data_IF_795649845919
#
_entry.id   IF_795649845919
#
_cell.length_a   1.000
_cell.length_b   1.000
_cell.length_c   1.000
_cell.angle_alpha   90.00
_cell.angle_beta   90.00
_cell.angle_gamma   90.00
#
_symmetry.space_group_name_H-M   'P 1'
#
loop_
_entity.id
_entity.type
_entity.pdbx_description
1 polymer ?
#
# COMPACT_ATOMS: atom_id res chain seq x y z
N UNK A 1 39.82 -9.73 -14.09
CA UNK A 1 40.03 -11.01 -14.95
C UNK A 1 39.52 -10.98 -16.08
N UNK A 2 40.02 -10.46 -17.27
CA UNK A 2 39.12 -10.90 -18.75
C UNK A 2 38.47 -11.78 -18.62
N UNK A 3 36.83 -12.24 -19.26
CA UNK A 3 36.94 -13.12 -19.41
C UNK A 3 36.43 -13.58 -20.94
N UNK A 4 37.13 -14.84 -21.65
CA UNK A 4 37.80 -14.45 -23.12
C UNK A 4 36.60 -14.87 -23.53
N UNK A 5 36.51 -13.92 -25.05
CA UNK A 5 35.62 -14.28 -26.44
C UNK A 5 35.92 -15.17 -27.33
N UNK A 6 36.32 -16.35 -26.50
CA UNK A 6 36.27 -17.72 -27.30
C UNK A 6 35.21 -18.77 -27.21
N UNK A 7 34.46 -18.77 -26.37
CA UNK A 7 33.46 -19.71 -25.88
C UNK A 7 31.90 -19.05 -26.46
N UNK A 8 31.84 -18.24 -27.24
CA UNK A 8 30.71 -17.97 -28.00
C UNK A 8 30.61 -18.56 -29.48
N UNK A 9 31.23 -19.08 -30.12
CA UNK A 9 31.52 -19.68 -31.29
C UNK A 9 31.84 -21.03 -31.39
N UNK A 10 31.08 -21.70 -29.81
CA UNK A 10 31.42 -22.92 -30.30
C UNK A 10 29.35 -23.84 -30.23
N UNK A 11 28.85 -22.54 -30.44
CA UNK A 11 27.04 -23.28 -30.48
C UNK A 11 26.46 -22.93 -31.70
N UNK A 12 27.16 -22.41 -32.99
CA UNK A 12 27.19 -21.88 -34.23
C UNK A 12 27.07 -23.49 -35.49
N UNK A 13 27.57 -24.12 -35.28
CA UNK A 13 27.86 -25.48 -36.00
C UNK A 13 27.26 -26.90 -35.49
N UNK A 14 26.51 -27.12 -35.01
CA UNK A 14 25.22 -27.73 -35.47
C UNK A 14 24.08 -27.68 -36.36
N UNK A 15 24.35 -28.08 -37.62
CA UNK A 15 23.14 -27.90 -38.73
C UNK A 15 21.96 -28.56 -37.97
N UNK A 16 20.79 -28.15 -37.98
CA UNK A 16 19.25 -28.40 -38.20
C UNK A 16 18.86 -28.16 -39.42
N UNK A 17 18.47 -29.34 -40.41
CA UNK A 17 17.63 -29.02 -41.36
C UNK A 17 16.57 -28.06 -41.31
N UNK A 18 16.92 -27.03 -42.59
CA UNK A 18 15.91 -26.36 -43.30
C UNK A 18 14.82 -26.32 -43.88
N UNK A 19 13.84 -27.50 -43.31
CA UNK A 19 12.94 -28.35 -43.58
C UNK A 19 11.80 -28.39 -43.11
N UNK A 20 11.64 -28.02 -41.78
CA UNK A 20 9.96 -27.77 -40.99
C UNK A 20 9.33 -26.15 -40.68
N UNK A 21 10.29 -25.04 -40.86
CA UNK A 21 9.99 -23.57 -40.76
C UNK A 21 8.58 -22.97 -41.83
N UNK A 22 8.51 -23.38 -42.89
CA UNK A 22 7.21 -23.58 -44.00
C UNK A 22 6.00 -24.07 -43.49
N UNK A 23 5.80 -24.97 -42.50
CA UNK A 23 4.41 -25.21 -42.06
C UNK A 23 3.92 -24.62 -41.16
N UNK A 24 4.63 -24.08 -40.45
CA UNK A 24 4.23 -23.07 -39.06
C UNK A 24 3.45 -21.49 -39.53
N UNK A 25 3.65 -20.72 -40.26
CA UNK A 25 3.55 -19.79 -40.81
C UNK A 25 1.70 -19.54 -41.16
N UNK A 26 0.92 -20.39 -41.43
CA UNK A 26 -0.29 -20.46 -41.69
C UNK A 26 -1.34 -20.23 -40.93
N UNK A 27 -0.92 -20.83 -39.83
CA UNK A 27 -1.68 -20.67 -38.64
C UNK A 27 -1.58 -19.46 -37.32
N UNK A 28 -1.37 -18.00 -38.14
CA UNK A 28 -1.86 -17.09 -37.51
C UNK A 28 -3.26 -16.83 -36.86
N UNK A 29 -4.06 -17.71 -36.15
CA UNK A 29 -5.58 -17.63 -36.08
C UNK A 29 -5.10 -16.39 -35.04
N UNK A 30 -5.99 -15.67 -35.17
CA UNK A 30 -6.35 -14.11 -34.04
C UNK A 30 -6.37 -14.57 -33.03
N UNK A 31 -5.23 -13.73 -31.88
CA UNK A 31 -5.65 -14.17 -30.32
C UNK A 31 -6.69 -13.56 -30.10
N UNK A 32 -7.68 -14.22 -28.70
CA UNK A 32 -8.69 -14.33 -28.87
C UNK A 32 -8.63 -13.46 -27.94
N UNK A 33 -9.65 -12.00 -28.15
CA UNK A 33 -9.10 -11.24 -27.10
C UNK A 33 -9.75 -11.63 -25.74
N UNK A 34 -9.08 -10.96 -24.59
CA UNK A 34 -8.95 -10.67 -23.25
C UNK A 34 -9.68 -11.81 -22.42
N UNK A 35 -10.95 -12.84 -22.80
CA UNK A 35 -11.02 -13.84 -21.64
C UNK A 35 -10.25 -14.52 -21.71
N UNK A 36 -10.05 -15.33 -22.44
CA UNK A 36 -8.82 -16.68 -22.04
C UNK A 36 -7.80 -16.72 -21.14
N UNK A 37 -6.95 -15.77 -21.46
CA UNK A 37 -5.89 -15.44 -20.47
C UNK A 37 -6.52 -15.27 -18.77
N UNK A 38 -7.69 -14.79 -18.51
CA UNK A 38 -8.19 -14.44 -16.98
C UNK A 38 -8.96 -15.69 -16.57
N UNK A 39 -9.80 -16.58 -17.93
CA UNK A 39 -9.66 -17.69 -17.16
C UNK A 39 -8.88 -18.84 -16.57
N UNK A 40 -7.92 -18.89 -17.50
CA UNK A 40 -6.41 -19.58 -17.12
C UNK A 40 -6.16 -19.26 -16.37
N UNK A 41 -5.79 -18.05 -15.53
CA UNK A 41 -5.31 -17.32 -14.74
C UNK A 41 -6.01 -17.48 -13.37
N UNK A 42 -7.51 -17.48 -13.41
CA UNK A 42 -8.47 -18.35 -12.48
C UNK A 42 -8.14 -19.51 -12.11
N UNK A 43 -8.43 -20.26 -12.90
CA UNK A 43 -8.13 -21.79 -12.99
C UNK A 43 -6.62 -22.07 -12.25
N UNK A 44 -5.64 -21.97 -12.55
CA UNK A 44 -4.37 -21.49 -12.05
C UNK A 44 -4.39 -21.51 -10.55
N UNK A 45 -5.16 -20.11 -10.11
CA UNK A 45 -5.17 -19.61 -9.51
C UNK A 45 -5.59 -20.79 -8.12
N UNK A 46 -6.56 -21.64 -8.31
CA UNK A 46 -7.40 -22.40 -7.95
C UNK A 46 -6.39 -23.58 -7.77
N UNK A 47 -6.02 -24.29 -8.81
CA UNK A 47 -5.22 -25.49 -8.43
C UNK A 47 -3.87 -24.91 -7.69
N UNK A 48 -3.37 -24.13 -7.86
CA UNK A 48 -1.74 -23.32 -7.25
C UNK A 48 -2.18 -23.17 -5.93
N UNK A 49 -3.28 -22.88 -5.36
CA UNK A 49 -3.89 -22.69 -4.03
C UNK A 49 -3.84 -24.16 -3.16
N UNK A 50 -3.98 -25.49 -3.61
CA UNK A 50 -3.80 -26.35 -3.11
C UNK A 50 -2.27 -26.96 -2.86
N UNK A 51 -1.30 -26.33 -3.01
CA UNK A 51 0.11 -26.49 -3.03
C UNK A 51 1.27 -26.22 -2.15
N UNK A 52 0.17 -24.55 -1.83
CA UNK A 52 1.01 -23.73 -1.28
C UNK A 52 1.44 -24.17 0.13
N UNK A 53 1.72 -24.06 0.87
CA UNK A 53 2.01 -24.77 2.22
C UNK A 53 1.42 -23.80 3.09
N UNK A 54 1.66 -23.98 4.23
CA UNK A 54 0.74 -23.53 5.30
C UNK A 54 1.41 -22.23 5.86
N UNK A 55 2.57 -21.12 4.93
CA UNK A 55 2.29 -19.77 4.99
C UNK A 55 1.38 -18.82 4.51
N UNK A 56 0.92 -19.84 3.75
CA UNK A 56 -0.53 -18.93 3.00
C UNK A 56 -1.64 -19.50 3.25
N UNK A 57 -2.05 -20.15 4.40
CA UNK A 57 -3.38 -20.59 4.47
C UNK A 57 -4.46 -19.09 4.59
N UNK A 58 -5.35 -19.44 4.58
CA UNK A 58 -6.36 -18.27 4.80
C UNK A 58 -6.62 -17.76 6.28
N UNK A 59 -6.50 -16.58 5.98
CA UNK A 59 -6.69 -15.68 7.35
C UNK A 59 -7.80 -14.66 7.32
N UNK A 60 -9.24 -14.79 8.25
CA UNK A 60 -10.46 -14.06 7.85
C UNK A 60 -9.89 -13.03 8.58
N UNK A 61 -9.41 -12.38 9.33
CA UNK A 61 -8.86 -11.40 9.86
C UNK A 61 -8.02 -10.44 8.98
N UNK A 62 -7.45 -10.74 8.49
CA UNK A 62 -6.36 -9.88 7.13
C UNK A 62 -7.48 -9.00 6.43
N UNK A 63 -7.41 -8.21 6.73
CA UNK A 63 -7.80 -6.33 5.98
C UNK A 63 -6.58 -6.03 4.99
N UNK A 64 -7.37 -5.54 4.03
CA UNK A 64 -6.66 -4.75 3.26
C UNK A 64 -6.86 -3.46 2.96
N UNK A 65 -6.17 -2.37 3.31
CA UNK A 65 -6.17 -1.16 2.98
C UNK A 65 -5.34 -0.22 1.33
N UNK A 66 -6.58 0.20 0.63
CA UNK A 66 -5.97 0.54 -0.61
C UNK A 66 -5.92 2.39 -0.36
N UNK A 67 -4.24 2.36 -0.25
CA UNK A 67 -3.67 3.50 -0.08
C UNK A 67 -3.04 4.79 -1.66
N UNK A 68 -3.79 3.98 -2.43
CA UNK A 68 -3.06 4.85 -3.87
C UNK A 68 -3.66 6.27 -4.01
N UNK A 69 -4.73 6.29 -3.50
CA UNK A 69 -4.88 8.08 -3.78
C UNK A 69 -4.12 9.02 -2.57
N UNK A 70 -4.00 8.47 -1.74
CA UNK A 70 -3.34 8.71 0.17
C UNK A 70 -1.80 8.93 -0.54
N UNK A 71 -1.19 8.04 -0.79
CA UNK A 71 0.55 7.96 -0.73
C UNK A 71 0.71 8.38 -2.35
N UNK A 72 -0.15 8.13 -2.86
CA UNK A 72 0.12 8.25 -4.39
C UNK A 72 0.29 9.91 -4.40
N UNK A 73 -0.61 11.11 -4.02
CA UNK A 73 -0.85 12.04 -3.95
C UNK A 73 0.71 12.59 -3.31
N UNK A 74 1.38 11.68 -2.64
CA UNK A 74 2.65 12.37 -2.42
C UNK A 74 3.23 12.42 -4.14
N UNK A 75 3.35 11.88 -4.67
CA UNK A 75 3.41 11.85 -6.56
C UNK A 75 3.31 13.56 -6.79
N UNK A 76 2.11 13.57 -7.25
CA UNK A 76 1.23 14.61 -8.01
C UNK A 76 0.94 15.86 -6.89
N UNK A 77 0.91 16.38 -6.23
CA UNK A 77 0.40 17.03 -5.14
C UNK A 77 -1.02 16.79 -5.01
N UNK A 78 -1.48 15.90 -4.40
CA UNK A 78 -2.75 15.20 -4.55
C UNK A 78 -3.99 15.79 -5.78
N UNK A 79 -3.77 15.78 -7.16
CA UNK A 79 -4.12 16.22 -8.34
C UNK A 79 -4.55 14.67 -8.92
N UNK A 80 -5.91 14.88 -8.63
CA UNK A 80 -6.38 13.18 -9.49
C UNK A 80 -7.79 13.46 -10.17
N UNK A 81 -8.19 13.07 -10.71
CA UNK A 81 -9.36 13.65 -11.70
C UNK A 81 -10.36 12.19 -11.44
N UNK A 82 -11.33 13.17 -10.64
CA UNK A 82 -13.04 12.80 -10.15
C UNK A 82 -13.23 11.32 -10.77
N UNK A 83 -12.82 10.78 -12.20
CA UNK A 83 -13.43 9.83 -12.93
C UNK A 83 -12.30 8.76 -12.40
N UNK A 84 -11.10 8.71 -12.08
CA UNK A 84 -9.67 8.19 -11.60
C UNK A 84 -10.60 7.51 -10.49
N UNK A 85 -10.49 8.71 -9.84
CA UNK A 85 -10.68 8.15 -8.31
C UNK A 85 -11.90 7.19 -8.10
N UNK A 86 -13.72 7.94 -8.81
CA UNK A 86 -14.49 6.93 -8.94
C UNK A 86 -14.23 5.51 -9.45
N UNK A 87 -13.52 5.15 -10.51
CA UNK A 87 -12.80 4.03 -10.91
C UNK A 87 -12.25 2.91 -10.10
N UNK A 88 -11.46 4.16 -9.15
CA UNK A 88 -10.38 3.19 -8.16
C UNK A 88 -11.49 2.56 -6.96
N UNK A 89 -12.30 3.68 -6.52
CA UNK A 89 -13.46 2.92 -5.32
C UNK A 89 -14.50 2.23 -6.14
N UNK A 90 -14.96 1.50 -7.12
CA UNK A 90 -15.49 0.51 -7.50
C UNK A 90 -14.61 -0.53 -7.91
N UNK A 91 -13.75 -0.34 -8.04
CA UNK A 91 -12.20 -1.27 -8.25
C UNK A 91 -12.48 -1.87 -6.77
N UNK A 92 -11.89 -1.17 -6.00
CA UNK A 92 -11.88 -1.41 -4.88
C UNK A 92 -12.70 -2.27 -4.08
N UNK A 93 -14.09 -1.98 -4.02
CA UNK A 93 -15.31 -2.16 -3.41
C UNK A 93 -15.51 -3.88 -4.20
N UNK A 94 -15.57 -3.79 -5.98
CA UNK A 94 -15.29 -5.06 -6.36
C UNK A 94 -14.43 -5.95 -6.51
N UNK A 95 -13.26 -5.77 -5.92
CA UNK A 95 -11.90 -6.47 -5.38
C UNK A 95 -12.07 -6.87 -4.21
N UNK A 96 -13.23 -6.70 -3.36
CA UNK A 96 -13.33 -7.06 -1.89
C UNK A 96 -11.90 -6.26 -1.07
N UNK A 97 -11.45 -5.14 -1.42
CA UNK A 97 -10.81 -4.66 -0.07
C UNK A 97 -11.38 -3.77 0.65
N UNK A 98 -11.13 -3.73 1.91
CA UNK A 98 -11.60 -3.47 3.30
C UNK A 98 -11.99 -2.16 3.48
N UNK A 99 -10.96 -1.54 3.15
CA UNK A 99 -10.98 0.05 3.27
C UNK A 99 -9.96 0.99 1.60
N UNK A 100 -10.65 1.72 1.66
CA UNK A 100 -9.84 3.04 0.60
C UNK A 100 -9.63 3.82 1.56
N UNK A 101 -8.40 4.47 1.33
CA UNK A 101 -7.89 5.91 2.23
C UNK A 101 -7.60 6.91 1.27
N UNK A 102 -8.63 7.82 1.03
CA UNK A 102 -8.93 8.76 0.09
C UNK A 102 -7.74 10.21 0.25
N UNK A 103 -6.93 10.40 1.13
CA UNK A 103 -5.90 11.17 1.89
C UNK A 103 -5.68 11.90 2.94
N UNK A 104 -5.48 12.83 3.22
CA UNK A 104 -5.20 13.70 4.80
C UNK A 104 -6.69 14.51 4.54
N UNK A 105 -6.52 14.71 5.83
CA UNK A 105 -7.13 15.65 6.95
C UNK A 105 -6.24 16.78 6.92
N UNK A 106 -5.23 17.29 6.24
CA UNK A 106 -4.53 18.40 6.83
C UNK A 106 -5.14 20.16 6.21
N UNK A 107 -4.82 20.42 7.52
CA UNK A 107 -5.23 22.00 7.97
C UNK A 107 -4.66 22.79 7.17
N UNK A 108 -5.99 23.26 6.54
CA UNK A 108 -5.85 24.49 5.21
C UNK A 108 -4.97 26.13 5.62
N UNK A 109 -4.49 26.17 6.97
CA UNK A 109 -4.03 27.13 7.51
C UNK A 109 -2.56 26.77 7.53
N UNK A 110 -2.06 25.26 6.83
CA UNK A 110 -0.84 25.30 7.07
C UNK A 110 -0.39 24.61 5.46
N UNK A 111 -1.30 24.55 4.67
CA UNK A 111 -1.38 23.79 3.50
C UNK A 111 -2.48 25.01 2.31
N UNK A 112 -1.33 25.45 1.90
CA UNK A 112 -2.22 26.27 0.54
C UNK A 112 -2.80 25.38 -0.61
N UNK A 113 -4.62 25.23 -0.47
CA UNK A 113 -5.20 24.78 -1.39
C UNK A 113 -5.29 25.09 -2.81
N UNK A 114 -4.60 26.08 -3.33
CA UNK A 114 -3.96 26.28 -4.43
C UNK A 114 -2.53 25.58 -5.12
N UNK A 115 -1.87 24.95 -3.87
CA UNK A 115 -0.73 24.29 -3.81
C UNK A 115 -1.39 22.72 -4.43
N UNK A 116 -2.21 22.46 -3.73
CA UNK A 116 -2.46 21.11 -3.30
C UNK A 116 -4.13 20.72 -3.63
N UNK A 117 -4.32 19.56 -4.78
CA UNK A 117 -5.50 18.81 -4.96
C UNK A 117 -6.46 19.03 -3.65
N UNK A 118 -7.35 18.51 -3.87
CA UNK A 118 -8.39 18.22 -2.83
C UNK A 118 -8.64 17.25 -1.86
N UNK A 119 -7.74 16.25 -2.55
CA UNK A 119 -7.72 14.78 -1.73
C UNK A 119 -6.65 15.50 -0.67
N UNK A 120 -5.60 16.14 -0.33
CA UNK A 120 -5.07 16.65 0.88
C UNK A 120 -5.60 17.19 2.07
N UNK A 121 -6.83 17.72 1.65
CA UNK A 121 -7.68 18.03 2.42
C UNK A 121 -9.40 17.27 3.09
N UNK A 122 -9.22 16.05 1.84
CA UNK A 122 -10.54 15.62 2.45
C UNK A 122 -11.66 15.67 2.80
N UNK A 123 -12.19 17.10 2.55
CA UNK A 123 -13.78 17.48 2.91
C UNK A 123 -14.52 16.52 2.90
N UNK A 124 -15.29 16.63 3.55
CA UNK A 124 -16.52 15.54 3.69
C UNK A 124 -17.75 15.72 2.03
N UNK A 125 -17.58 16.89 1.54
CA UNK A 125 -18.52 16.88 0.15
C UNK A 125 -17.72 16.20 -0.78
N UNK A 126 -16.21 16.28 -0.85
CA UNK A 126 -15.42 15.84 -2.09
C UNK A 126 -15.14 13.81 -2.25
N UNK A 127 -15.63 13.78 -0.99
CA UNK A 127 -15.29 12.37 -0.71
C UNK A 127 -16.94 11.70 -1.21
N UNK A 128 -18.04 12.65 -0.41
CA UNK A 128 -19.11 12.09 -1.27
C UNK A 128 -19.84 12.06 -2.25
N UNK A 129 -18.96 13.14 -2.98
CA UNK A 129 -19.25 12.67 -4.58
C UNK A 129 -18.61 11.90 -5.16
N UNK A 130 -18.13 11.14 -4.54
CA UNK A 130 -17.36 9.98 -5.28
C UNK A 130 -18.08 8.65 -4.60
N UNK A 131 -18.35 8.86 -3.35
CA UNK A 131 -18.84 7.39 -2.86
C UNK A 131 -20.66 7.46 -2.83
N UNK A 132 -21.03 8.63 -2.84
CA UNK A 132 -22.55 9.49 -2.25
C UNK A 132 -22.57 8.16 -0.78
N UNK A 133 -23.54 8.13 -0.13
CA UNK A 133 -23.59 7.37 1.13
C UNK A 133 -22.89 6.23 1.75
N UNK A 134 -22.05 5.41 0.62
CA UNK A 134 -21.33 4.41 0.63
C UNK A 134 -21.79 3.12 0.88
N UNK A 135 -22.74 2.79 -0.03
CA UNK A 135 -23.42 1.52 0.15
C UNK A 135 -22.79 0.05 -0.39
N UNK A 136 -21.44 0.02 -0.30
CA UNK A 136 -20.40 -0.77 -0.22
C UNK A 136 -20.14 -1.52 1.31
N UNK A 137 -19.77 -2.81 1.14
CA UNK A 137 -18.97 -2.88 2.48
C UNK A 137 -17.43 -2.59 2.96
N UNK A 138 -16.86 -1.68 1.88
CA UNK A 138 -15.92 -1.00 1.86
C UNK A 138 -16.00 0.02 2.78
N UNK A 139 -14.84 -0.10 3.84
CA UNK A 139 -14.83 1.25 4.28
C UNK A 139 -14.09 2.57 3.96
N UNK A 140 -14.24 3.42 4.36
CA UNK A 140 -13.41 4.90 3.85
C UNK A 140 -12.98 5.75 4.95
N UNK A 141 -11.39 5.69 4.77
CA UNK A 141 -10.74 5.92 5.85
C UNK A 141 -9.63 7.30 5.26
N UNK A 142 -9.42 7.80 6.30
CA UNK A 142 -8.30 9.04 5.93
C UNK A 142 -6.82 9.25 6.66
N UNK A 143 -5.86 9.99 6.12
CA UNK A 143 -4.99 10.45 7.29
C UNK A 143 -4.79 11.70 7.73
N UNK A 144 -4.50 11.45 9.64
CA UNK A 144 -4.28 12.87 9.88
C UNK A 144 -2.99 12.96 10.33
N UNK A 145 -2.70 13.72 10.19
CA UNK A 145 -0.78 14.04 10.87
C UNK A 145 -0.55 14.93 12.03
N UNK A 146 -0.11 14.13 12.66
CA UNK A 146 -0.17 15.15 14.49
C UNK A 146 1.18 16.33 14.08
N UNK A 147 0.40 17.53 14.43
CA UNK A 147 0.69 18.97 13.84
C UNK A 147 0.41 19.52 12.74
N UNK A 148 -0.14 18.39 11.72
CA UNK A 148 -0.64 19.18 10.39
C UNK A 148 -1.94 19.04 10.11
N UNK A 149 -2.52 18.59 10.97
CA UNK A 149 -3.88 18.44 11.19
C UNK A 149 -4.55 18.93 11.96
N UNK A 150 -5.40 20.11 11.93
CA UNK A 150 -6.63 20.37 13.33
C UNK A 150 -7.73 19.58 13.13
N UNK A 151 -7.21 18.72 14.31
CA UNK A 151 -8.44 17.25 14.32
C UNK A 151 -9.83 17.70 15.28
N UNK A 152 -9.56 18.88 16.31
CA UNK A 152 -10.72 19.01 16.09
C UNK A 152 -11.94 19.23 15.56
N UNK A 153 -11.18 20.45 14.47
CA UNK A 153 -12.30 21.68 13.52
C UNK A 153 -12.50 20.08 12.56
N UNK A 154 -11.37 19.65 12.07
CA UNK A 154 -11.14 19.20 10.73
C UNK A 154 -11.43 18.11 10.49
N UNK A 155 -12.04 17.16 11.67
CA UNK A 155 -12.57 15.82 12.19
C UNK A 155 -14.11 15.97 12.23
N UNK A 156 -15.12 16.33 11.78
CA UNK A 156 -16.58 15.97 12.61
C UNK A 156 -17.24 14.51 13.46
N UNK A 157 -18.26 14.55 13.52
CA UNK A 157 -18.73 13.79 13.78
C UNK A 157 -18.84 12.47 13.14
N UNK A 158 -18.68 11.24 13.78
CA UNK A 158 -18.75 10.16 12.34
C UNK A 158 -20.62 10.08 11.97
N UNK A 159 -21.39 9.96 12.71
CA UNK A 159 -22.45 10.44 12.28
C UNK A 159 -23.05 11.44 10.82
N UNK A 160 -22.41 12.40 10.98
CA UNK A 160 -22.30 13.57 9.88
C UNK A 160 -21.69 12.99 8.28
N UNK A 161 -20.57 12.08 8.62
CA UNK A 161 -19.35 11.73 7.83
C UNK A 161 -20.02 9.95 7.41
N UNK A 162 -19.46 10.30 6.04
CA UNK A 162 -19.02 8.91 5.07
C UNK A 162 -17.80 8.32 5.72
N UNK A 163 -17.01 8.89 6.16
CA UNK A 163 -15.57 8.20 6.92
C UNK A 163 -15.61 7.30 7.97
N UNK A 164 -15.42 6.22 7.85
CA UNK A 164 -15.42 5.33 9.01
C UNK A 164 -14.49 4.99 9.91
N UNK A 165 -12.84 5.43 9.55
CA UNK A 165 -11.53 5.34 9.92
C UNK A 165 -11.12 6.27 10.00
N UNK A 166 -10.14 6.91 10.87
CA UNK A 166 -9.29 7.86 10.90
C UNK A 166 -7.76 7.61 11.20
N UNK A 167 -6.78 7.60 10.42
CA UNK A 167 -5.74 6.75 10.58
C UNK A 167 -4.43 8.52 11.02
N UNK A 168 -4.06 7.62 12.41
CA UNK A 168 -3.59 8.79 13.05
C UNK A 168 -1.98 8.58 12.68
N UNK A 169 -1.35 9.66 11.79
CA UNK A 169 0.31 9.56 11.15
C UNK A 169 0.94 10.23 12.45
N UNK A 170 2.03 9.65 12.75
CA UNK A 170 3.13 9.89 14.32
C UNK A 170 4.32 9.91 13.98
N UNK A 171 5.08 10.96 15.20
CA UNK A 171 6.72 10.49 15.23
C UNK A 171 7.03 9.60 16.74
N UNK A 172 7.57 9.22 16.85
CA UNK A 172 8.03 8.68 18.11
C UNK A 172 7.97 9.99 19.58
N UNK A 173 8.29 11.02 19.14
CA UNK A 173 8.73 12.08 20.06
C UNK A 173 6.94 12.39 20.10
N UNK A 174 6.18 12.69 19.66
CA UNK A 174 4.61 13.23 19.40
C UNK A 174 3.75 12.11 19.74
N UNK A 175 4.18 10.83 20.26
CA UNK A 175 3.02 9.81 20.84
C UNK A 175 1.84 10.42 22.15
N UNK A 176 1.88 11.60 22.75
CA UNK A 176 1.16 12.13 23.72
C UNK A 176 0.36 13.06 23.21
N UNK A 177 0.58 13.54 21.85
CA UNK A 177 -0.30 14.45 21.44
C UNK A 177 -1.25 13.63 19.81
N UNK A 178 -0.17 12.50 19.86
CA UNK A 178 -0.89 11.28 19.03
C UNK A 178 -2.48 10.56 19.97
N UNK A 179 -1.68 10.22 21.10
CA UNK A 179 -2.95 10.22 22.03
C UNK A 179 -3.98 10.75 22.26
N UNK A 180 -3.97 12.24 22.65
CA UNK A 180 -5.24 13.04 22.66
C UNK A 180 -6.29 13.02 20.94
N UNK A 181 -4.94 12.90 19.94
CA UNK A 181 -5.55 13.12 18.84
C UNK A 181 -6.48 11.57 18.41
N UNK A 182 -6.09 10.42 18.67
CA UNK A 182 -6.79 8.80 18.86
C UNK A 182 -8.43 9.14 19.98
N UNK A 183 -7.95 9.86 21.41
CA UNK A 183 -9.20 9.69 21.83
C UNK A 183 -10.26 10.83 21.36
N UNK A 184 -9.97 12.17 20.60
CA UNK A 184 -10.73 12.92 19.97
C UNK A 184 -11.61 12.22 19.16
N UNK A 185 -10.87 11.33 18.51
CA UNK A 185 -11.54 10.72 17.49
C UNK A 185 -12.40 9.68 17.46
N UNK A 186 -11.79 8.93 18.70
CA UNK A 186 -12.94 7.67 19.13
C UNK A 186 -13.99 8.39 19.76
N UNK A 187 -13.90 9.77 20.69
CA UNK A 187 -15.00 9.78 21.56
C UNK A 187 -16.18 10.37 20.05
N UNK A 188 -15.70 10.87 18.55
CA UNK A 188 -16.61 11.27 17.85
C UNK A 188 -16.87 9.79 17.35
N UNK A 189 -16.83 9.06 17.28
CA UNK A 189 -17.24 7.45 16.84
C UNK A 189 -16.42 6.79 15.39
N UNK A 190 -15.53 7.26 15.79
CA UNK A 190 -14.48 6.41 14.72
C UNK A 190 -13.66 5.47 14.80
N UNK A 191 -13.81 4.70 14.37
CA UNK A 191 -12.29 3.55 13.98
C UNK A 191 -11.36 4.17 13.82
N UNK A 192 -10.40 3.88 14.69
CA UNK A 192 -8.81 4.84 14.91
C UNK A 192 -7.67 4.12 14.72
N UNK A 193 -6.78 4.18 13.76
CA UNK A 193 -5.33 3.63 13.68
C UNK A 193 -4.14 4.54 14.21
N UNK A 194 -3.53 3.94 14.34
CA UNK A 194 -1.60 5.12 14.80
C UNK A 194 -0.85 4.44 14.01
N UNK A 195 -0.18 5.05 13.09
CA UNK A 195 0.89 4.96 11.93
C UNK A 195 1.99 5.63 12.81
N UNK A 196 3.04 4.52 13.33
CA UNK A 196 4.23 4.90 14.01
C UNK A 196 5.06 5.01 12.91
N UNK A 197 5.70 6.41 12.63
CA UNK A 197 6.56 6.43 11.21
C UNK A 197 7.89 6.44 11.85
N UNK A 198 8.62 6.55 10.92
CA UNK A 198 10.11 6.72 11.11
C UNK A 198 10.86 5.58 11.91
N UNK A 199 10.09 4.23 12.23
CA UNK A 199 10.73 3.49 13.02
C UNK A 199 11.87 2.82 12.66
N UNK A 200 12.43 2.82 12.13
CA UNK A 200 14.12 2.32 11.74
C UNK A 200 15.18 3.42 12.40
N UNK A 201 14.65 4.85 12.93
CA UNK A 201 15.55 6.30 13.71
C UNK A 201 15.23 5.66 15.13
N UNK A 202 14.71 4.67 15.32
CA UNK A 202 13.93 4.87 16.71
C UNK A 202 14.94 3.60 17.36
N UNK A 203 15.50 3.79 18.58
CA UNK A 203 16.24 2.66 19.22
C UNK A 203 15.36 1.83 20.41
N UNK A 204 15.80 0.65 20.08
CA UNK A 204 14.33 -0.01 21.41
C UNK A 204 14.17 0.08 22.54
N UNK A 205 14.44 0.98 22.93
CA UNK A 205 14.07 1.25 24.59
C UNK A 205 12.66 2.58 24.08
N UNK A 206 12.97 3.55 23.48
CA UNK A 206 12.36 4.60 22.81
C UNK A 206 11.20 3.85 22.15
N UNK A 207 11.63 2.66 21.71
CA UNK A 207 10.32 2.21 20.93
C UNK A 207 9.21 1.31 21.55
N UNK A 208 10.06 0.52 22.47
CA UNK A 208 9.12 -0.49 23.44
C UNK A 208 8.31 0.39 24.24
N UNK A 209 8.75 1.97 25.28
CA UNK A 209 8.03 2.69 25.77
C UNK A 209 7.23 3.37 24.91
N UNK A 210 7.17 3.98 23.71
CA UNK A 210 6.02 4.28 22.33
C UNK A 210 5.19 3.09 22.41
N UNK A 211 5.38 2.21 21.73
CA UNK A 211 4.57 0.81 21.79
C UNK A 211 3.60 0.56 22.95
N UNK A 212 4.39 0.33 24.06
CA UNK A 212 3.44 0.43 25.54
C UNK A 212 2.14 1.62 25.92
N UNK A 213 2.97 2.82 25.33
CA UNK A 213 1.56 4.24 25.33
C UNK A 213 0.90 3.93 24.41
N UNK A 214 1.01 3.71 23.06
CA UNK A 214 0.17 3.61 22.01
C UNK A 214 -0.96 2.12 22.55
N UNK A 215 -0.64 1.19 22.89
CA UNK A 215 -1.03 0.34 22.96
C UNK A 215 -2.02 0.13 24.06
N UNK A 216 -1.65 1.10 25.32
CA UNK A 216 -2.55 1.73 26.16
C UNK A 216 -4.17 2.60 25.40
N UNK A 217 -3.75 3.57 24.93
CA UNK A 217 -4.82 4.51 23.87
C UNK A 217 -5.70 3.83 23.55
N UNK A 218 -6.82 4.90 23.08
CA UNK A 218 -7.95 3.85 22.49
C UNK A 218 -7.95 3.29 21.00
N UNK A 219 -6.24 3.09 20.41
CA UNK A 219 -6.47 3.42 18.85
C UNK A 219 -7.02 1.60 18.62
N UNK A 220 -7.63 1.02 17.46
CA UNK A 220 -7.79 -0.30 17.07
C UNK A 220 -6.70 -0.93 16.56
N UNK A 221 -5.82 -0.49 16.02
CA UNK A 221 -4.98 -0.62 15.50
C UNK A 221 -3.42 -0.10 15.87
N UNK A 222 -2.51 -1.08 15.84
CA UNK A 222 -0.84 -0.06 15.47
C UNK A 222 -0.25 -0.46 14.57
N UNK A 223 0.23 0.60 13.26
CA UNK A 223 0.67 0.11 12.40
C UNK A 223 2.55 0.29 12.33
N UNK A 224 3.49 -0.54 12.06
CA UNK A 224 4.94 -0.36 11.60
C UNK A 224 4.86 -0.02 10.60
N UNK A 225 5.41 1.03 10.30
CA UNK A 225 5.71 1.74 8.86
C UNK A 225 6.91 1.87 8.70
N UNK A 226 7.59 1.00 7.85
CA UNK A 226 8.88 1.14 6.96
C UNK A 226 8.73 2.58 5.91
N UNK A 227 8.96 3.69 6.92
CA UNK A 227 8.82 4.77 6.27
C UNK A 227 10.19 5.18 5.04
N UNK A 228 11.14 4.84 5.07
CA UNK A 228 12.66 4.96 3.82
C UNK A 228 12.42 3.24 3.29
N UNK A 229 11.63 2.15 3.39
CA UNK A 229 11.79 1.25 2.49
C UNK A 229 13.23 0.79 2.71
N UNK A 230 13.14 0.43 4.06
CA UNK A 230 15.13 0.17 4.58
C UNK A 230 15.34 -1.26 5.14
N UNK A 231 13.61 -1.64 5.52
CA UNK A 231 14.06 -3.01 6.60
C UNK A 231 14.13 -3.96 5.52
N UNK A 232 14.75 -4.94 5.68
CA UNK A 232 15.15 -6.70 5.20
C UNK A 232 14.27 -7.21 6.71
N UNK A 233 13.30 -8.51 5.73
CA UNK A 233 12.56 -9.12 6.26
C UNK A 233 12.62 -9.92 7.63
N UNK A 234 13.91 -10.18 7.92
CA UNK A 234 14.19 -10.57 9.35
C UNK A 234 14.26 -9.55 10.20
N UNK A 235 14.21 -8.00 9.93
CA UNK A 235 13.89 -7.07 10.75
C UNK A 235 12.69 -6.78 10.91
N UNK A 236 11.95 -6.93 10.07
CA UNK A 236 10.14 -6.70 9.93
C UNK A 236 9.55 -8.38 11.15
N UNK A 237 10.27 -9.49 10.59
CA UNK A 237 10.00 -10.39 12.04
C UNK A 237 10.10 -9.53 13.15
N UNK A 238 11.41 -9.44 13.33
CA UNK A 238 11.53 -8.85 14.89
C UNK A 238 10.70 -7.70 15.29
N UNK A 239 10.50 -6.90 14.60
CA UNK A 239 9.19 -5.89 14.95
C UNK A 239 8.17 -6.02 14.81
N UNK A 240 7.57 -6.91 14.30
CA UNK A 240 6.06 -7.29 14.21
C UNK A 240 6.31 -7.94 15.51
N UNK A 241 6.89 -8.97 15.70
CA UNK A 241 7.13 -9.52 17.06
C UNK A 241 6.30 -8.28 18.22
N UNK A 242 7.67 -7.43 18.34
CA UNK A 242 7.36 -6.47 19.52
C UNK A 242 6.33 -5.77 19.36
N UNK A 243 5.89 -5.01 17.86
CA UNK A 243 4.50 -4.99 18.03
C UNK A 243 3.31 -5.82 18.91
N UNK A 244 3.54 -6.88 18.22
CA UNK A 244 2.03 -8.14 18.90
C UNK A 244 2.53 -8.40 20.22
N UNK A 245 3.92 -8.50 21.25
CA UNK A 245 3.51 -8.54 22.45
C UNK A 245 3.09 -7.28 23.01
N UNK A 246 2.92 -5.86 22.19
CA UNK A 246 2.45 -5.20 23.19
C UNK A 246 1.07 -4.83 22.83
N UNK A 247 0.73 -4.76 22.16
CA UNK A 247 -0.95 -5.01 21.11
C UNK A 247 -1.70 -6.21 21.78
N UNK A 248 -1.14 -7.28 21.43
CA UNK A 248 -1.94 -8.56 22.64
C UNK A 248 -2.39 -8.10 23.97
N UNK A 249 -1.45 -7.83 25.26
CA UNK A 249 -2.10 -6.84 26.07
C UNK A 249 -2.93 -6.45 26.74
N UNK A 250 -3.50 -5.98 25.36
CA UNK A 250 -4.50 -4.57 25.42
C UNK A 250 -5.35 -4.86 23.90
N UNK A 251 -5.52 -6.17 23.58
CA UNK A 251 -6.54 -6.42 22.58
C UNK A 251 -6.33 -5.48 21.26
N UNK A 252 -5.11 -5.04 20.65
CA UNK A 252 -5.21 -4.45 19.69
C UNK A 252 -4.73 -5.31 18.08
N UNK A 253 -4.67 -4.46 17.37
CA UNK A 253 -4.45 -4.96 16.19
C UNK A 253 -3.55 -4.40 15.50
N UNK A 254 -2.71 -5.23 14.73
CA UNK A 254 -1.42 -4.80 13.93
C UNK A 254 -1.47 -4.64 12.72
N UNK A 255 -1.08 -3.34 12.05
CA UNK A 255 -0.67 -2.96 10.89
C UNK A 255 0.40 -3.10 9.99
N UNK A 256 0.68 -3.21 9.35
CA UNK A 256 2.12 -3.15 8.14
C UNK A 256 1.74 -1.88 7.17
N UNK A 257 2.98 -0.76 6.96
CA UNK A 257 2.72 -0.55 5.58
C UNK A 257 4.05 -0.05 5.11
N UNK A 258 4.50 -0.27 4.49
CA UNK A 258 5.89 -0.85 3.83
C UNK A 258 5.98 0.24 2.46
N UNK A 259 7.13 0.82 2.78
CA UNK A 259 8.24 1.41 1.17
C UNK A 259 8.89 0.64 0.59
N UNK A 260 9.17 0.93 -0.51
CA UNK A 260 9.54 -0.05 -1.64
C UNK A 260 11.32 0.35 -2.07
N UNK A 261 11.89 1.45 -1.68
CA UNK A 261 13.01 1.35 -1.84
C UNK A 261 14.32 0.78 -1.74
N UNK A 262 13.65 -0.63 -1.52
CA UNK A 262 14.66 -2.13 -1.95
C UNK A 262 14.15 -2.81 -2.69
N UNK A 263 13.05 -2.70 -2.95
CA UNK A 263 12.05 -3.33 -3.76
C UNK A 263 11.65 -4.72 -2.84
N UNK A 264 11.61 -4.29 -1.32
CA UNK A 264 11.21 -5.11 -0.11
C UNK A 264 9.73 -5.01 -0.08
N UNK A 265 8.87 -4.08 -0.15
CA UNK A 265 7.72 -3.81 0.31
C UNK A 265 6.78 -5.07 0.21
N UNK A 266 6.74 -5.06 -0.55
CA UNK A 266 5.62 -6.83 -0.62
C UNK A 266 6.32 -7.88 -0.29
N UNK A 267 7.96 -8.30 -0.09
CA UNK A 267 7.88 -9.18 0.72
C UNK A 267 7.77 -8.92 2.23
N UNK A 268 7.95 -7.94 2.64
CA UNK A 268 8.24 -7.36 4.06
C UNK A 268 6.64 -7.28 4.73
N UNK A 269 5.47 -6.64 3.69
CA UNK A 269 4.22 -7.02 4.01
C UNK A 269 4.15 -8.48 3.94
N UNK A 270 4.33 -9.35 3.41
CA UNK A 270 4.10 -10.57 3.77
C UNK A 270 4.47 -11.27 5.04
N UNK A 271 5.93 -10.78 5.08
CA UNK A 271 6.70 -11.28 6.39
C UNK A 271 6.03 -10.56 7.48
N UNK A 272 5.45 -9.40 7.69
CA UNK A 272 4.39 -9.01 8.83
C UNK A 272 3.44 -9.57 8.74
N UNK A 273 2.43 -9.66 7.73
CA UNK A 273 1.01 -11.01 8.00
C UNK A 273 1.66 -12.24 8.36
N UNK A 274 2.64 -12.96 8.00
CA UNK A 274 2.59 -14.29 8.74
C UNK A 274 2.94 -14.03 9.85
N UNK A 275 3.83 -13.23 10.54
CA UNK A 275 4.19 -13.13 12.42
C UNK A 275 3.00 -12.39 12.89
N UNK A 276 1.44 -12.17 12.16
CA UNK A 276 0.49 -11.65 12.75
C UNK A 276 -0.44 -10.69 12.55
N UNK A 277 0.46 -9.30 11.70
CA UNK A 277 -0.05 -8.53 11.17
C UNK A 277 -1.60 -9.02 10.72
N UNK A 278 -2.49 -8.01 10.69
CA UNK A 278 -3.96 -8.05 10.00
C UNK A 278 -4.25 -7.29 9.30
N UNK A 279 -3.51 -5.91 9.28
CA UNK A 279 -3.84 -4.68 8.64
C UNK A 279 -3.27 -4.27 7.55
N UNK A 280 -3.15 -4.85 6.36
CA UNK A 280 -2.04 -4.60 5.04
C UNK A 280 -2.14 -3.83 4.21
N UNK A 281 -1.34 -2.21 4.13
CA UNK A 281 -1.31 -1.90 3.29
C UNK A 281 -0.68 -1.89 1.85
N UNK A 282 -1.41 -1.68 0.22
CA UNK A 282 -0.87 -1.52 -0.92
C UNK A 282 -1.63 -0.68 -1.54
N UNK A 283 -0.90 -0.27 -2.66
CA UNK A 283 -1.73 0.09 -3.37
C UNK A 283 -1.23 0.05 -5.15
N UNK A 284 -2.62 0.95 -5.74
CA UNK A 284 -1.69 -0.17 -7.30
C UNK A 284 -0.77 0.47 -7.86
N UNK A 285 -0.48 -0.37 -8.51
CA UNK A 285 0.65 -0.47 -9.27
C UNK A 285 1.77 -0.03 -8.62
N UNK A 286 1.88 -0.05 -7.30
CA UNK A 286 2.88 0.35 -5.99
C UNK A 286 2.73 1.86 -6.13
N UNK A 287 2.18 2.50 -6.60
CA UNK A 287 2.09 4.05 -6.71
C UNK A 287 2.31 4.57 -5.00
N UNK A 288 3.18 5.88 -5.42
CA UNK A 288 3.56 6.36 -3.96
C UNK A 288 4.49 7.03 -3.97
N UNK A 289 4.87 7.63 -2.90
CA UNK A 289 6.79 8.34 -2.43
C UNK A 289 7.47 7.88 -2.94
N UNK A 290 8.30 8.49 -4.13
CA UNK A 290 9.87 7.57 -4.38
C UNK A 290 9.53 6.60 -5.12
N UNK A 291 10.26 4.99 -4.74
CA UNK A 291 10.19 3.83 -4.76
C UNK A 291 8.51 3.39 -4.58
N UNK A 292 7.63 3.99 -4.52
CA UNK A 292 6.30 3.82 -3.78
C UNK A 292 6.45 2.26 -2.81
N UNK A 293 5.00 1.51 -2.81
CA UNK A 293 4.54 0.87 -1.53
C UNK A 293 4.34 -0.52 -2.07
N UNK A 294 4.38 -0.87 -1.16
CA UNK A 294 3.61 -2.87 -2.19
C UNK A 294 2.25 -2.53 -3.05
N UNK A 295 2.17 -3.47 -3.93
CA UNK A 295 1.51 -3.27 -4.60
C UNK A 295 0.35 -4.10 -4.89
N UNK A 296 -0.57 -3.37 -4.96
CA UNK A 296 -1.76 -4.08 -4.48
C UNK A 296 -2.23 -5.47 -5.12
N UNK A 297 -1.73 -5.67 -6.75
CA UNK A 297 -2.22 -6.57 -7.58
C UNK A 297 -1.35 -8.06 -7.08
N UNK A 298 -0.07 -7.38 -6.81
CA UNK A 298 1.06 -8.92 -6.11
C UNK A 298 0.03 -9.10 -4.50
N UNK A 299 -0.30 -8.71 -3.67
CA UNK A 299 -0.83 -8.36 -2.30
C UNK A 299 -2.18 -9.35 -2.57
N UNK A 300 -2.85 -9.03 -3.32
CA UNK A 300 -4.62 -9.82 -3.52
C UNK A 300 -3.99 -11.53 -4.25
N UNK A 301 -2.74 -11.32 -5.30
CA UNK A 301 -2.67 -12.26 -5.70
C UNK A 301 -2.02 -13.16 -5.11
N UNK A 302 -1.51 -13.00 -3.67
CA UNK A 302 -0.89 -13.82 -2.81
C UNK A 302 -1.97 -14.40 -1.41
N UNK A 303 -2.73 -13.66 -1.22
CA UNK A 303 -3.77 -13.64 -0.25
C UNK A 303 -4.86 -14.75 -0.32
N UNK A 304 -5.12 -16.18 0.85
CA UNK A 304 -6.62 -16.96 -0.25
C UNK A 304 -7.55 -16.60 0.61
N UNK A 305 -7.43 -14.84 0.68
CA UNK A 305 -9.11 -14.89 1.37
C UNK A 305 -10.07 -15.07 0.18
N UNK A 306 -10.50 -15.67 -0.13
CA UNK A 306 -11.93 -16.01 -1.43
C UNK A 306 -12.58 -14.63 -1.65
N UNK A 307 -12.74 -13.30 -0.50
CA UNK A 307 -13.22 -12.05 -0.90
C UNK A 307 -12.53 -11.68 -2.02
N UNK A 308 -11.22 -11.48 -2.03
CA UNK A 308 -10.69 -10.89 -2.86
C UNK A 308 -10.32 -11.56 -4.51
N UNK A 309 -10.89 -10.12 -5.24
CA UNK A 309 -11.00 -10.58 -6.30
C UNK A 309 -9.96 -9.34 -7.47
N UNK A 310 -9.26 -10.48 -7.93
CA UNK A 310 -7.82 -9.57 -8.63
C UNK A 310 -8.45 -9.15 -9.66
N UNK A 311 -9.10 -9.96 -10.65
CA UNK A 311 -9.60 -8.98 -11.95
C UNK A 311 -9.78 -7.60 -12.12
N UNK A 312 -10.49 -6.93 -11.46
CA UNK A 312 -10.86 -5.53 -11.06
C UNK A 312 -9.71 -4.49 -10.97
N UNK A 313 -8.66 -5.05 -10.36
CA UNK A 313 -7.50 -4.20 -9.91
C UNK A 313 -6.49 -4.40 -11.19
N UNK A 314 -6.59 -5.53 -12.24
CA UNK A 314 -5.90 -6.21 -13.53
C UNK A 314 -6.24 -4.80 -14.67
N UNK A 315 -7.43 -4.73 -14.21
CA UNK A 315 -8.16 -3.85 -15.26
C UNK A 315 -8.05 -2.36 -14.85
N UNK A 316 -8.51 -2.17 -13.76
CA UNK A 316 -7.82 -0.63 -13.54
C UNK A 316 -5.95 -0.38 -13.63
N UNK A 317 -5.50 -1.41 -13.68
CA UNK A 317 -3.91 -1.34 -13.75
C UNK A 317 -3.84 -1.07 -15.55
N UNK A 318 -4.41 -1.78 -16.15
CA UNK A 318 -4.58 -1.59 -17.52
C UNK A 318 -4.59 -0.17 -17.98
N UNK A 319 -5.94 0.12 -17.67
CA UNK A 319 -7.08 1.56 -17.74
C UNK A 319 -6.08 2.57 -17.60
N UNK A 320 -5.64 2.47 -16.16
CA UNK A 320 -5.20 4.28 -15.43
C UNK A 320 -3.86 4.01 -15.59
N UNK A 321 -3.36 2.60 -14.59
CA UNK A 321 -2.33 2.96 -14.04
C UNK A 321 -0.62 3.19 -15.03
N UNK A 322 -1.00 2.59 -15.92
CA UNK A 322 -0.17 2.38 -16.94
C UNK A 322 0.22 3.89 -17.94
N UNK A 323 -0.69 4.62 -18.47
CA UNK A 323 -1.62 5.73 -18.66
C UNK A 323 -0.25 6.63 -17.62
N UNK A 324 -0.73 6.69 -16.11
CA UNK A 324 0.16 7.68 -15.28
C UNK A 324 1.28 7.25 -15.28
N UNK A 325 2.09 5.94 -15.43
CA UNK A 325 3.25 5.82 -15.49
C UNK A 325 4.16 6.04 -16.98
N UNK A 326 3.35 7.03 -17.89
CA UNK A 326 3.83 7.46 -19.36
C UNK A 326 4.06 8.91 -19.16
N UNK A 327 3.17 9.47 -18.29
CA UNK A 327 2.89 10.84 -17.42
C UNK A 327 3.89 10.84 -17.08
N UNK A 328 4.23 12.58 -16.41
CA UNK A 328 5.01 13.33 -15.64
C UNK A 328 5.57 12.76 -14.10
N UNK A 329 3.97 12.19 -13.63
CA UNK A 329 4.17 11.56 -11.91
C UNK A 329 5.29 10.44 -12.48
N UNK A 330 6.17 10.52 -11.77
CA UNK A 330 7.21 9.20 -11.86
C UNK A 330 6.96 8.48 -10.66
N UNK A 331 7.00 7.66 -9.69
CA UNK A 331 7.48 6.45 -9.13
C UNK A 331 7.92 5.26 -9.10
N UNK A 332 8.55 4.15 -8.53
CA UNK A 332 9.19 3.09 -8.59
C UNK A 332 10.69 2.83 -8.31
N UNK A 333 11.15 1.86 -8.73
CA UNK A 333 12.51 1.30 -8.65
C UNK A 333 13.66 2.59 -9.46
N UNK A 334 14.37 3.03 -8.90
CA UNK A 334 15.29 4.19 -9.27
C UNK A 334 16.40 3.74 -8.50
N UNK A 335 17.86 4.02 -8.94
CA UNK A 335 19.18 4.53 -7.79
C UNK A 335 19.12 5.61 -7.05
N UNK A 336 18.76 6.49 -7.07
CA UNK A 336 18.69 7.36 -5.82
C UNK A 336 17.91 6.83 -4.57
N UNK A 337 16.75 6.30 -4.76
CA UNK A 337 15.88 6.00 -4.19
C UNK A 337 15.99 4.79 -3.53
N UNK A 338 16.56 3.50 -3.94
CA UNK A 338 17.89 2.46 -3.51
C UNK A 338 18.41 2.78 -2.19
N UNK A 339 19.28 3.89 -2.84
CA UNK A 339 20.48 4.34 -1.73
C UNK A 339 20.04 5.18 -0.55
N UNK A 340 18.51 5.50 -0.84
CA UNK A 340 18.01 6.26 0.65
C UNK A 340 17.18 5.22 1.34
N UNK A 341 17.29 3.68 0.60
CA UNK A 341 16.67 2.40 1.31
C UNK A 341 17.51 2.16 2.05
N UNK A 342 18.98 1.75 1.38
CA UNK A 342 20.23 1.37 1.69
C UNK A 342 21.06 2.09 2.91
N UNK A 343 20.52 3.49 2.66
CA UNK A 343 21.53 4.46 4.09
C UNK A 343 20.20 4.48 4.69
N UNK A 344 19.06 3.99 4.67
CA UNK A 344 18.21 4.48 6.14
C UNK A 344 17.98 5.96 5.99
N UNK A 345 17.63 6.31 4.86
CA UNK A 345 17.67 7.88 5.33
C UNK A 345 16.29 8.41 3.86
N UNK A 346 15.60 9.59 4.77
CA UNK A 346 14.50 9.91 4.26
C UNK A 346 14.16 10.46 2.80
N UNK A 347 13.69 9.65 1.69
CA UNK A 347 13.37 9.51 0.42
C UNK A 347 13.77 11.10 -0.25
N UNK A 348 13.02 12.15 0.42
CA UNK A 348 13.22 13.44 0.23
C UNK A 348 14.91 14.26 -0.30
N UNK A 349 16.09 13.33 0.01
CA UNK A 349 17.18 13.43 0.07
C UNK A 349 17.67 13.34 -1.58
N UNK A 350 16.88 11.91 -2.11
CA UNK A 350 17.29 11.39 -3.48
C UNK A 350 16.30 12.51 -3.99
N UNK A 351 15.32 13.02 -4.52
CA UNK A 351 14.53 14.09 -5.10
C UNK A 351 15.40 15.49 -4.92
N UNK A 352 16.41 15.48 -4.48
CA UNK A 352 17.52 16.26 -4.59
C UNK A 352 18.37 16.16 -5.42
N UNK A 353 18.67 14.90 -5.70
CA UNK A 353 19.76 14.26 -6.98
C UNK A 353 19.38 14.09 -7.84
N UNK A 354 18.07 13.77 -8.28
CA UNK A 354 17.36 14.19 -9.76
C UNK A 354 17.24 14.66 -10.18
#
# INVERSE_FOLDING_TARGET
MCYNSKQFNALKRNGLKRNNLKREQSQRGTIPKGNNFREKFYRRKQVMAENRGNLTSYRPDIKVVDCTIRDGGLVNNFYFDDEFVKDLYKTNAAAGVDYMEFGYKASKDLFDVNEFGKWKFCDEQDIRDIVGDNDTDMKISVMADVGRTDYKRDIINKEDSVIDMIRVATYIHQIPTAIDMISDAKAKGYEVTVNLMAVSKVDDENLDNGLELLAKSDADCIYLVDSFGAFYPEQVRRLTARYMAAAARYGKKIGVHAHNNQQLAFANTIEAAINGASYLDATMSGMGRGAGNCYMEQLLSFLRNPKYNLIPVMDFVEKHMNKLKEGPDKWGCDLPYLLTGVLNSHPSSAIKCI
#
